data_IF_896317054186
#
_entry.id   IF_896317054186
#
_cell.length_a   1.000
_cell.length_b   1.000
_cell.length_c   1.000
_cell.angle_alpha   90.00
_cell.angle_beta   90.00
_cell.angle_gamma   90.00
#
_symmetry.space_group_name_H-M   'P 1'
#
loop_
_entity.id
_entity.type
_entity.pdbx_description
1 polymer ?
#
# COMPACT_ATOMS: atom_id res chain seq x y z
N UNK A 1 0.11 -0.96 -17.17
CA UNK A 1 -1.39 -0.41 -17.01
C UNK A 1 -1.42 -0.03 -16.13
N UNK A 2 -1.59 1.85 -16.09
CA UNK A 2 -1.72 2.69 -14.80
C UNK A 2 -3.48 2.76 -14.52
N UNK A 3 -3.40 1.71 -13.38
CA UNK A 3 -4.81 2.34 -12.72
C UNK A 3 -4.68 3.68 -12.45
N UNK A 4 -5.83 4.44 -12.49
CA UNK A 4 -6.05 5.69 -12.15
C UNK A 4 -6.85 5.56 -10.71
N UNK A 5 -5.75 5.92 -9.73
CA UNK A 5 -6.62 6.27 -8.67
C UNK A 5 -6.92 7.45 -8.45
N UNK A 6 -8.78 7.49 -8.02
CA UNK A 6 -8.99 8.87 -7.70
C UNK A 6 -8.44 9.22 -6.55
N UNK A 7 -8.84 10.59 -6.05
CA UNK A 7 -8.02 11.16 -5.27
C UNK A 7 -6.58 11.49 -5.02
N UNK A 8 -5.89 11.11 -6.33
CA UNK A 8 -4.46 11.22 -6.26
C UNK A 8 -3.56 12.43 -5.54
N UNK A 9 -4.40 13.73 -6.07
CA UNK A 9 -3.86 15.22 -5.58
C UNK A 9 -3.71 15.30 -3.88
N UNK A 10 -4.41 14.80 -3.18
CA UNK A 10 -4.48 15.29 -1.57
C UNK A 10 -3.53 14.30 -0.99
N UNK A 11 -3.44 12.79 -1.43
CA UNK A 11 -2.13 12.11 -1.43
C UNK A 11 -0.84 12.61 -1.93
N UNK A 12 -0.61 12.81 -2.73
CA UNK A 12 0.56 13.32 -3.14
C UNK A 12 1.25 14.39 -2.57
N UNK A 13 -0.10 15.72 -2.01
CA UNK A 13 -0.01 16.77 -1.32
C UNK A 13 0.51 16.03 0.26
N UNK A 14 0.21 15.50 0.64
CA UNK A 14 -0.09 14.95 2.35
C UNK A 14 1.51 13.88 2.38
N UNK A 15 2.03 13.35 1.42
CA UNK A 15 2.91 12.61 1.36
C UNK A 15 3.96 13.85 0.91
N UNK A 16 3.95 14.56 0.00
CA UNK A 16 4.78 15.92 -0.29
C UNK A 16 5.25 16.61 0.93
N UNK A 17 4.21 17.11 1.26
CA UNK A 17 4.08 17.58 2.86
C UNK A 17 4.84 16.98 3.73
N UNK A 18 4.55 15.66 3.89
CA UNK A 18 5.47 14.78 4.95
C UNK A 18 6.76 14.96 4.69
N UNK A 19 7.58 14.40 3.31
CA UNK A 19 8.68 14.39 2.90
C UNK A 19 8.92 15.95 3.12
N UNK A 20 8.79 16.56 2.98
CA UNK A 20 9.83 18.08 3.22
C UNK A 20 9.77 18.67 4.50
N UNK A 21 8.96 18.29 5.32
CA UNK A 21 8.36 18.99 6.82
C UNK A 21 9.71 17.96 7.94
N UNK A 22 9.54 16.45 7.19
CA UNK A 22 10.69 15.64 8.35
C UNK A 22 11.84 15.36 7.40
N UNK A 23 13.23 15.56 8.44
CA UNK A 23 14.46 15.26 8.66
C UNK A 23 14.81 14.34 9.18
N UNK A 24 15.79 13.77 8.46
CA UNK A 24 16.70 12.80 9.08
C UNK A 24 17.06 13.50 10.81
N UNK A 25 16.60 11.66 11.56
CA UNK A 25 16.28 12.06 13.11
C UNK A 25 17.04 10.80 13.72
N UNK A 26 17.85 11.24 14.67
CA UNK A 26 18.59 10.22 15.15
C UNK A 26 18.91 9.00 14.21
N UNK A 27 19.73 9.61 13.08
CA UNK A 27 20.50 8.61 12.35
C UNK A 27 19.21 7.95 11.37
N UNK A 28 17.93 7.98 11.47
CA UNK A 28 16.99 7.52 10.91
C UNK A 28 16.30 8.53 9.50
N UNK A 29 16.23 7.65 8.08
CA UNK A 29 15.67 8.07 6.97
C UNK A 29 14.26 8.27 7.29
N UNK A 30 13.45 9.53 7.28
CA UNK A 30 11.84 9.75 7.32
C UNK A 30 11.93 8.66 6.60
N UNK A 31 11.05 7.64 6.09
CA UNK A 31 9.83 7.38 5.27
C UNK A 31 8.56 7.34 5.47
N UNK A 32 7.15 7.69 4.50
CA UNK A 32 6.00 7.15 4.73
C UNK A 32 5.40 6.41 3.66
N UNK A 33 4.13 5.75 4.22
CA UNK A 33 3.31 5.68 3.06
C UNK A 33 1.70 5.41 3.89
N UNK A 34 1.37 5.96 2.54
CA UNK A 34 -0.51 6.25 2.68
C UNK A 34 -1.24 4.62 2.96
N UNK A 35 -1.86 4.70 4.39
CA UNK A 35 -2.25 3.38 4.99
C UNK A 35 -3.79 3.83 4.28
N UNK A 36 -4.64 2.69 3.96
CA UNK A 36 -6.15 2.77 3.85
C UNK A 36 -6.81 1.89 4.89
N UNK A 37 -8.54 2.33 5.40
CA UNK A 37 -8.87 1.03 5.96
C UNK A 37 -9.04 0.07 5.01
N UNK A 38 -9.12 -1.27 5.07
CA UNK A 38 -9.65 -1.95 4.40
C UNK A 38 -11.03 -2.04 3.72
N UNK A 39 -11.53 -2.10 4.39
CA UNK A 39 -13.49 -1.74 4.08
C UNK A 39 -13.41 -0.76 2.73
N UNK A 40 -12.36 0.21 2.64
CA UNK A 40 -12.40 1.02 2.11
C UNK A 40 -11.76 0.39 0.41
N UNK A 41 -11.44 -0.78 0.84
CA UNK A 41 -10.39 -1.25 -0.31
C UNK A 41 -10.80 -2.68 -1.28
N UNK A 42 -11.89 -3.10 -0.47
CA UNK A 42 -12.26 -4.35 -0.99
C UNK A 42 -13.72 -4.10 -1.62
N UNK A 43 -14.18 -5.24 -2.68
CA UNK A 43 -15.53 -5.23 -3.17
C UNK A 43 -16.22 -6.59 -3.40
N UNK A 44 -17.37 -6.25 -3.44
CA UNK A 44 -18.59 -6.91 -3.50
C UNK A 44 -18.33 -8.31 -4.53
N UNK A 45 -17.68 -7.69 -5.87
CA UNK A 45 -17.47 -8.94 -7.00
C UNK A 45 -16.00 -10.18 -6.61
N UNK A 46 -15.41 -10.20 -5.66
CA UNK A 46 -14.58 -10.81 -5.79
C UNK A 46 -13.32 -10.64 -4.45
N UNK A 47 -12.68 -11.39 -4.68
CA UNK A 47 -11.31 -11.41 -4.10
C UNK A 47 -10.14 -10.30 -4.22
N UNK A 48 -9.27 -9.87 -3.13
CA UNK A 48 -8.70 -8.69 -3.51
C UNK A 48 -7.15 -8.85 -2.38
N UNK A 49 -6.06 -8.62 -2.78
CA UNK A 49 -4.73 -8.89 -2.40
C UNK A 49 -4.69 -7.34 -1.78
N UNK A 50 -4.37 -7.65 -0.56
CA UNK A 50 -3.43 -6.36 -0.31
C UNK A 50 -2.40 -6.62 1.40
N UNK A 51 -1.44 -5.46 1.45
CA UNK A 51 -0.33 -6.01 2.63
C UNK A 51 -0.97 -5.32 4.02
N UNK A 52 -1.68 -6.11 4.46
CA UNK A 52 -2.01 -5.88 5.71
C UNK A 52 -0.51 -5.17 6.78
N UNK A 53 -0.90 -3.94 7.12
CA UNK A 53 -0.25 -3.24 8.09
C UNK A 53 -0.13 -3.85 9.61
N UNK A 54 0.49 -3.32 10.06
CA UNK A 54 0.56 -3.42 11.89
C UNK A 54 1.51 -2.56 12.14
N UNK A 55 1.05 -1.44 12.90
CA UNK A 55 1.42 0.07 13.38
C UNK A 55 1.25 -0.05 14.84
N UNK A 56 2.63 0.68 15.46
CA UNK A 56 2.05 0.96 17.20
C UNK A 56 1.27 2.38 16.70
N UNK A 57 1.25 3.00 18.32
CA UNK A 57 0.47 3.79 18.64
C UNK A 57 0.95 5.15 18.18
N UNK A 58 2.29 5.43 17.44
CA UNK A 58 2.43 6.39 17.12
C UNK A 58 2.09 6.38 15.41
N UNK A 59 1.26 5.39 15.05
CA UNK A 59 1.60 5.45 13.45
C UNK A 59 2.61 4.82 12.77
N UNK A 60 3.67 3.78 13.12
CA UNK A 60 5.25 3.61 12.38
C UNK A 60 4.66 2.09 12.42
N UNK A 61 4.87 1.96 11.33
CA UNK A 61 4.99 0.62 10.48
C UNK A 61 5.66 -0.21 10.78
N UNK A 62 5.88 -1.43 11.27
CA UNK A 62 6.37 -2.48 12.56
C UNK A 62 6.30 -3.66 11.48
N UNK A 63 4.86 -3.95 10.91
CA UNK A 63 5.13 -5.21 9.92
C UNK A 63 4.28 -5.10 8.60
N UNK A 64 4.15 -5.22 7.09
CA UNK A 64 3.64 -5.49 6.26
C UNK A 64 3.17 -7.05 5.64
N UNK A 65 2.09 -7.52 6.09
CA UNK A 65 1.64 -9.16 5.61
C UNK A 65 1.16 -9.22 4.29
N UNK A 66 1.34 -9.72 3.37
CA UNK A 66 0.68 -10.07 2.19
C UNK A 66 -0.33 -10.98 2.30
N UNK A 67 -1.73 -10.43 1.81
CA UNK A 67 -2.74 -11.16 1.89
C UNK A 67 -3.35 -11.31 0.60
N UNK A 68 -2.91 -12.34 -0.05
CA UNK A 68 -3.38 -12.38 -1.45
C UNK A 68 -4.63 -12.77 -1.71
N UNK A 69 -5.69 -13.63 -0.75
CA UNK A 69 -6.91 -13.63 -0.68
C UNK A 69 -7.92 -13.12 0.17
N UNK A 70 -8.56 -11.95 0.12
CA UNK A 70 -9.13 -11.59 0.75
C UNK A 70 -10.50 -11.23 0.53
N UNK A 71 -11.69 -11.71 1.07
CA UNK A 71 -12.97 -10.95 0.68
C UNK A 71 -13.92 -10.48 1.93
N UNK A 72 -14.62 -9.16 0.91
CA UNK A 72 -15.87 -8.84 1.87
C UNK A 72 -16.47 -9.76 2.64
N UNK A 73 -17.16 -9.57 3.40
CA UNK A 73 -18.28 -9.98 4.22
C UNK A 73 -19.35 -8.82 4.69
N UNK A 74 -20.39 -8.93 4.98
CA UNK A 74 -21.08 -8.07 5.80
C UNK A 74 -20.70 -6.61 6.79
N UNK A 75 -19.68 -7.00 7.60
CA UNK A 75 -19.41 -6.38 8.69
C UNK A 75 -18.04 -6.43 8.63
N UNK A 76 -17.22 -7.31 8.25
CA UNK A 76 -15.46 -7.37 8.23
C UNK A 76 -15.35 -7.74 7.06
N UNK A 77 -14.08 -8.45 6.94
CA UNK A 77 -13.35 -9.06 6.17
C UNK A 77 -12.90 -10.70 5.87
N UNK A 78 -12.60 -11.09 5.79
CA UNK A 78 -11.64 -12.61 5.66
C UNK A 78 -11.01 -12.66 4.59
N UNK A 79 -10.28 -13.20 5.20
CA UNK A 79 -8.39 -13.89 4.03
C UNK A 79 -8.41 -15.49 4.60
N UNK A 80 -7.87 -15.69 3.61
CA UNK A 80 -7.35 -17.49 3.34
C UNK A 80 -5.93 -16.95 3.05
N UNK A 81 -5.30 -18.43 3.20
CA UNK A 81 -3.86 -18.57 2.71
C UNK A 81 -3.74 -20.48 2.36
N UNK A 82 -4.74 -20.65 2.47
CA UNK A 82 -4.54 -22.32 2.15
C UNK A 82 -6.19 -22.82 1.29
N UNK A 83 -6.70 -21.67 -0.12
CA UNK A 83 -7.44 -21.78 -1.35
C UNK A 83 -8.69 -22.16 -0.36
N UNK A 84 -9.09 -21.41 0.92
CA UNK A 84 -10.38 -21.40 0.96
C UNK A 84 -10.90 -22.27 2.07
N UNK A 85 -9.87 -23.62 2.70
CA UNK A 85 -9.71 -24.24 3.86
C UNK A 85 -10.09 -23.62 5.23
N UNK A 86 -9.18 -22.89 5.28
CA UNK A 86 -9.32 -21.82 6.39
C UNK A 86 -9.58 -20.63 5.82
N UNK A 87 -10.14 -19.76 7.23
CA UNK A 87 -10.75 -18.25 6.81
C UNK A 87 -10.43 -17.53 8.29
N UNK A 88 -10.28 -16.26 8.55
CA UNK A 88 -9.52 -15.36 9.30
C UNK A 88 -9.94 -14.01 9.26
N UNK A 89 -10.25 -13.50 10.45
CA UNK A 89 -11.27 -12.37 10.25
C UNK A 89 -10.05 -11.33 10.17
N UNK A 90 -10.69 -10.04 9.44
CA UNK A 90 -9.98 -8.82 9.16
C UNK A 90 -10.52 -7.86 9.42
N UNK A 91 -10.83 -6.77 10.90
CA UNK A 91 -11.77 -5.71 10.84
C UNK A 91 -11.82 -4.80 9.62
N UNK A 92 -12.83 -3.82 9.30
CA UNK A 92 -12.77 -3.27 8.47
C UNK A 92 -11.96 -1.91 8.39
N UNK A 93 -11.61 -1.77 9.92
CA UNK A 93 -10.44 -0.32 10.17
C UNK A 93 -9.07 -0.87 10.34
N UNK A 94 -8.88 -2.27 9.76
CA UNK A 94 -7.40 -2.61 9.62
C UNK A 94 -6.61 -1.84 8.36
N UNK A 95 -5.42 -1.26 8.84
CA UNK A 95 -4.44 -0.59 7.98
C UNK A 95 -4.20 -1.14 6.68
N UNK A 96 -4.14 -1.12 5.61
CA UNK A 96 -3.80 -1.57 4.40
C UNK A 96 -3.00 -0.76 3.21
N UNK A 97 -1.50 -1.63 3.08
CA UNK A 97 -0.96 -1.04 1.69
C UNK A 97 -1.41 -0.95 0.31
N UNK A 98 -1.52 0.20 -0.19
CA UNK A 98 -1.87 0.44 -1.78
C UNK A 98 -0.78 0.75 -2.53
N UNK A 99 0.51 0.42 -2.10
CA UNK A 99 2.20 0.35 -2.72
C UNK A 99 2.33 1.71 -3.18
N UNK A 100 1.61 2.76 -2.38
CA UNK A 100 2.01 4.17 -1.56
C UNK A 100 2.54 4.75 -1.22
N UNK A 101 4.06 4.59 -1.41
CA UNK A 101 5.24 4.65 -0.82
C UNK A 101 5.90 6.34 -0.91
N UNK A 102 6.62 6.96 0.20
CA UNK A 102 7.07 8.36 0.26
C UNK A 102 8.46 8.19 0.97
N UNK A 103 9.75 8.30 -0.14
CA UNK A 103 10.99 7.58 0.62
C UNK A 103 11.99 8.97 0.14
N UNK A 104 12.90 9.22 0.96
CA UNK A 104 13.95 10.23 1.00
C UNK A 104 14.73 9.40 -0.21
N UNK A 105 15.61 10.84 -0.64
CA UNK A 105 16.83 10.06 -1.89
C UNK A 105 17.47 9.35 -1.67
N UNK A 106 18.07 8.90 0.05
CA UNK A 106 19.04 7.15 0.42
C UNK A 106 18.06 6.29 -0.23
N UNK A 107 17.22 6.01 -0.30
CA UNK A 107 16.78 4.72 -1.06
C UNK A 107 17.03 4.37 -2.38
N UNK A 108 17.66 5.40 -3.14
CA UNK A 108 18.14 4.86 -4.20
C UNK A 108 19.87 4.41 -4.00
N UNK A 109 20.75 5.03 -3.44
CA UNK A 109 21.73 3.96 -2.98
C UNK A 109 21.66 2.42 -2.47
N UNK A 110 20.49 2.96 -1.52
CA UNK A 110 20.26 0.96 -1.04
C UNK A 110 19.41 0.58 -2.13
N UNK A 111 19.16 0.49 -3.18
CA UNK A 111 18.15 0.32 -4.47
C UNK A 111 19.40 -0.17 -5.00
N UNK A 112 20.71 0.60 -5.13
CA UNK A 112 22.00 0.47 -6.27
C UNK A 112 22.81 -0.45 -5.39
N UNK A 113 22.68 -0.61 -4.40
CA UNK A 113 23.65 -1.46 -3.55
C UNK A 113 23.57 -2.52 -3.48
N UNK A 114 22.09 -3.05 -3.16
CA UNK A 114 21.27 -4.67 -3.22
C UNK A 114 21.09 -4.96 -4.29
N UNK A 115 20.98 -4.17 -5.17
CA UNK A 115 20.71 -5.04 -6.59
C UNK A 115 21.51 -5.89 -7.68
N UNK A 116 22.65 -5.93 -7.18
CA UNK A 116 23.67 -6.85 -7.93
C UNK A 116 23.33 -8.42 -6.99
N UNK A 117 23.51 -7.86 -5.63
CA UNK A 117 23.23 -9.37 -5.02
C UNK A 117 22.40 -9.55 -5.26
N UNK A 118 20.45 -8.97 -5.08
CA UNK A 118 19.46 -9.57 -5.68
C UNK A 118 19.47 -10.35 -7.17
N UNK A 119 20.02 -9.55 -7.96
CA UNK A 119 20.44 -10.36 -9.17
C UNK A 119 21.35 -11.85 -9.41
N UNK A 120 22.08 -11.60 -9.01
CA UNK A 120 22.61 -12.64 -8.69
C UNK A 120 22.10 -14.10 -8.23
N UNK A 121 21.15 -13.95 -7.17
CA UNK A 121 20.27 -14.65 -6.71
C UNK A 121 18.71 -14.92 -7.26
N UNK A 122 18.31 -14.21 -8.10
CA UNK A 122 17.21 -14.00 -9.18
C UNK A 122 17.65 -14.92 -10.02
N UNK A 123 18.70 -14.62 -10.93
CA UNK A 123 19.41 -15.58 -11.88
C UNK A 123 19.08 -16.76 -12.05
N UNK A 124 19.60 -17.50 -10.46
CA UNK A 124 19.72 -18.96 -10.18
C UNK A 124 18.84 -19.60 -10.09
N UNK A 125 17.42 -18.42 -9.52
CA UNK A 125 16.09 -19.24 -8.05
C UNK A 125 14.99 -19.12 -9.60
N UNK A 126 14.87 -17.94 -10.11
CA UNK A 126 13.70 -17.49 -10.66
C UNK A 126 14.30 -16.28 -11.81
N UNK A 127 15.17 -16.50 -12.73
CA UNK A 127 15.59 -16.41 -13.79
C UNK A 127 14.28 -15.30 -14.79
N UNK A 128 13.09 -16.04 -14.83
CA UNK A 128 12.11 -15.58 -15.48
C UNK A 128 11.22 -14.04 -14.97
N UNK A 129 11.13 -14.74 -13.71
CA UNK A 129 10.19 -13.74 -12.86
C UNK A 129 10.74 -13.35 -11.60
N UNK A 130 12.25 -13.10 -11.37
CA UNK A 130 12.79 -12.06 -10.08
C UNK A 130 12.07 -11.04 -9.97
N UNK A 131 11.46 -10.65 -9.24
CA UNK A 131 11.19 -8.84 -8.34
C UNK A 131 11.81 -8.24 -7.90
N UNK A 132 12.53 -7.62 -8.10
CA UNK A 132 13.46 -6.75 -6.87
C UNK A 132 12.32 -5.52 -5.83
N UNK A 133 11.65 -6.12 -5.08
CA UNK A 133 10.46 -5.13 -4.28
C UNK A 133 10.95 -4.14 -3.54
N UNK A 134 11.03 -3.16 -3.65
CA UNK A 134 10.75 -1.93 -3.39
C UNK A 134 10.51 -1.70 -1.58
N UNK A 135 9.27 -2.70 -1.29
CA UNK A 135 8.60 -2.30 0.10
C UNK A 135 9.86 -3.84 0.85
N UNK A 136 10.01 -4.60 0.29
CA UNK A 136 11.17 -5.15 0.84
C UNK A 136 12.45 -4.65 1.36
N UNK A 137 12.82 -3.86 0.53
CA UNK A 137 14.35 -2.80 1.30
C UNK A 137 14.13 -1.90 2.25
N UNK A 138 12.39 -1.24 1.52
CA UNK A 138 11.88 -0.10 2.87
C UNK A 138 12.30 -1.36 3.86
N UNK A 139 11.58 -2.28 4.14
CA UNK A 139 11.78 -3.19 5.43
C UNK A 139 13.11 -3.43 5.97
N UNK A 140 13.73 -3.59 5.17
CA UNK A 140 15.29 -4.21 5.41
C UNK A 140 15.84 -2.68 5.97
N UNK A 141 15.91 -1.57 5.89
CA UNK A 141 16.10 -0.85 6.45
C UNK A 141 15.66 -0.26 7.92
N UNK A 142 14.24 -0.18 7.51
CA UNK A 142 13.70 -0.02 9.27
C UNK A 142 14.32 -1.05 9.86
N UNK A 143 14.54 -2.46 9.80
CA UNK A 143 15.15 -3.42 10.68
C UNK A 143 16.31 -3.50 10.72
N UNK A 144 16.70 -2.81 10.06
CA UNK A 144 18.50 -2.11 10.31
C UNK A 144 18.70 -0.90 11.37
N UNK A 145 17.25 -0.59 11.36
CA UNK A 145 17.18 1.21 12.09
C UNK A 145 17.96 2.15 11.34
N UNK A 146 18.08 2.36 10.13
CA UNK A 146 18.39 3.04 9.21
C UNK A 146 17.29 3.75 8.79
N UNK A 147 16.65 3.32 8.95
CA UNK A 147 14.83 4.31 8.36
C UNK A 147 13.81 4.53 9.78
N UNK A 148 13.12 4.70 9.58
CA UNK A 148 11.52 4.73 10.33
C UNK A 148 10.49 5.29 8.89
N UNK A 149 9.18 4.64 8.98
CA UNK A 149 8.53 4.38 8.34
C UNK A 149 6.76 4.72 8.87
N UNK A 150 6.60 6.05 8.41
CA UNK A 150 4.97 6.57 8.93
C UNK A 150 4.29 6.07 8.38
N UNK A 151 2.80 5.68 8.97
CA UNK A 151 1.37 5.62 8.23
C UNK A 151 0.57 6.86 8.40
N UNK A 152 0.49 7.05 7.17
CA UNK A 152 -0.25 8.05 6.78
C UNK A 152 -1.97 7.83 6.60
N UNK A 153 -2.46 8.01 7.86
CA UNK A 153 -4.10 7.13 7.07
C UNK A 153 -4.69 7.86 6.59
N UNK A 154 -5.38 7.32 5.45
CA UNK A 154 -6.37 7.91 4.27
C UNK A 154 -7.69 7.15 4.37
N UNK A 155 -8.69 8.29 4.83
CA UNK A 155 -10.12 8.07 4.74
C UNK A 155 -10.89 7.68 3.46
N UNK A 156 -10.13 7.88 2.58
CA UNK A 156 -10.82 8.21 1.22
C UNK A 156 -11.23 6.36 0.78
N UNK A 157 -12.25 6.28 0.06
CA UNK A 157 -12.65 5.64 -0.77
C UNK A 157 -11.81 5.29 -1.59
N UNK A 158 -11.18 4.08 -2.11
CA UNK A 158 -10.34 3.17 -3.07
C UNK A 158 -11.44 3.09 -3.73
N UNK A 159 -11.52 3.42 -5.54
CA UNK A 159 -12.08 2.87 -6.51
C UNK A 159 -11.40 2.21 -7.39
N UNK A 160 -11.21 1.17 -7.98
CA UNK A 160 -10.48 0.16 -8.84
C UNK A 160 -11.37 -0.20 -9.66
N UNK A 161 -10.92 -1.00 -11.15
CA UNK A 161 -11.42 -1.83 -12.21
C UNK A 161 -10.56 -3.20 -11.63
N UNK A 162 -11.08 -3.77 -10.87
CA UNK A 162 -10.64 -5.19 -10.84
C UNK A 162 -11.15 -6.51 -11.51
N UNK A 163 -12.74 -5.99 -10.95
CA UNK A 163 -13.29 -6.67 -12.04
C UNK A 163 -14.54 -5.63 -12.91
N UNK A 164 -14.93 -6.27 -14.30
CA UNK A 164 -15.43 -5.97 -15.21
C UNK A 164 -16.67 -5.01 -14.55
N UNK A 165 -17.60 -5.93 -13.29
CA UNK A 165 -18.51 -5.52 -12.32
C UNK A 165 -18.37 -4.23 -11.97
N UNK A 166 -17.25 -4.06 -11.44
CA UNK A 166 -16.71 -2.81 -10.59
C UNK A 166 -16.51 -1.33 -11.10
N UNK A 167 -16.75 -1.53 -12.82
CA UNK A 167 -17.11 -0.58 -13.81
C UNK A 167 -17.99 0.60 -13.52
N UNK A 168 -19.01 0.13 -13.75
CA UNK A 168 -20.18 0.93 -13.18
C UNK A 168 -20.43 1.69 -12.09
N UNK A 169 -19.67 1.10 -10.78
CA UNK A 169 -19.52 1.45 -9.57
C UNK A 169 -18.71 2.63 -9.60
N UNK A 170 -17.47 2.67 -10.41
CA UNK A 170 -16.39 3.50 -10.55
C UNK A 170 -16.97 4.73 -11.46
N UNK A 171 -17.76 4.65 -12.51
CA UNK A 171 -18.57 5.70 -13.42
C UNK A 171 -19.34 6.54 -12.26
N UNK A 172 -20.47 5.92 -11.51
CA UNK A 172 -21.20 6.69 -10.88
C UNK A 172 -20.51 7.40 -9.67
N UNK A 173 -18.85 6.89 -9.10
CA UNK A 173 -18.12 7.83 -7.95
C UNK A 173 -17.66 8.63 -8.78
N UNK A 174 -17.12 8.54 -9.74
CA UNK A 174 -16.65 9.92 -10.62
C UNK A 174 -17.68 10.86 -10.64
N UNK A 175 -18.62 10.23 -11.38
CA UNK A 175 -19.99 11.79 -11.31
C UNK A 175 -20.05 12.50 -10.24
N UNK A 176 -20.12 11.65 -8.99
CA UNK A 176 -20.67 12.58 -7.85
C UNK A 176 -19.70 13.45 -7.23
N UNK A 177 -18.09 12.49 -7.47
CA UNK A 177 -17.01 13.55 -6.80
C UNK A 177 -16.90 14.84 -7.98
N UNK A 178 -17.49 14.81 -9.08
CA UNK A 178 -17.40 15.70 -10.18
C UNK A 178 -18.51 16.67 -9.57
N UNK A 179 -19.73 16.27 -9.80
CA UNK A 179 -21.07 17.15 -8.89
C UNK A 179 -20.93 17.86 -7.31
N UNK A 180 -20.03 17.13 -6.44
CA UNK A 180 -19.49 17.62 -5.57
C UNK A 180 -18.35 18.93 -5.50
N UNK A 181 -17.84 19.05 -6.75
CA UNK A 181 -16.99 20.04 -6.77
C UNK A 181 -15.57 19.61 -6.37
N UNK A 182 -15.39 18.09 -5.73
CA UNK A 182 -14.13 18.03 -5.59
C UNK A 182 -13.15 17.51 -6.40
N UNK A 183 -13.79 17.11 -7.46
CA UNK A 183 -12.79 17.14 -9.21
C UNK A 183 -13.53 18.28 -9.63
N UNK A 184 -12.51 19.63 -10.25
CA UNK A 184 -12.76 20.32 -11.50
C UNK A 184 -11.74 19.70 -12.18
N UNK A 185 -12.39 19.41 -13.57
CA UNK A 185 -12.21 19.17 -15.19
C UNK A 185 -11.91 20.30 -15.86
#
# INVERSE_FOLDING_TARGET
>A
RRQRQMCIRDRYKVMADFLTSHEEKDGKAPFAMVGYHLGNTVTENGYVSRGVCEVDDNHQLLSITERTHIEKREDHAEFTEDDGATWASLPFDTLVSMNFFGFQPMIMDELEKGFPAFLDQAIKENPLKGEYFIPSVASDLLHDGKASLEVLVSKDQWYGVTYPEDKQSVIDALAALRESGTYKF
#
